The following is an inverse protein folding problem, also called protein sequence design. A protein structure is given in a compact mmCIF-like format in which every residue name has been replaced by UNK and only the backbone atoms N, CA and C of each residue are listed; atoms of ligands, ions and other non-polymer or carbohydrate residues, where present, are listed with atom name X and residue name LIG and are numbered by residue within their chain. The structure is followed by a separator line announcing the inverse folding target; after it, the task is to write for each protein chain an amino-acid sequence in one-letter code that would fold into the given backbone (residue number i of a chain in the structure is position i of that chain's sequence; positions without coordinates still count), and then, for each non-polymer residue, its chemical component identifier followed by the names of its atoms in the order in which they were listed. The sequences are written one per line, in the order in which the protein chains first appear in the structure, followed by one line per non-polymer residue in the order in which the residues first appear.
data_IF_134220108661
#
_entry.id   IF_134220108661
#
_cell.length_a   1.000
_cell.length_b   1.000
_cell.length_c   1.000
_cell.angle_alpha   90.00
_cell.angle_beta   90.00
_cell.angle_gamma   90.00
#
_symmetry.space_group_name_H-M   'P 1'
#
loop_
_entity.id
_entity.type
_entity.pdbx_description
1 polymer ?
#
# COMPACT_ATOMS: atom_id res chain seq x y z
N UNK A 1 16.34 2.62 9.36
CA UNK A 1 16.83 0.87 9.40
C UNK A 1 17.92 0.58 10.40
N UNK A 2 17.62 -0.64 11.16
CA UNK A 2 18.63 -0.90 11.99
C UNK A 2 19.73 -1.65 11.54
N UNK A 3 21.00 -1.30 11.86
CA UNK A 3 22.65 -1.51 11.68
C UNK A 3 22.45 -3.58 11.98
N UNK A 4 22.62 -4.14 10.49
CA UNK A 4 23.00 -5.69 11.26
C UNK A 4 23.00 -6.30 12.29
N UNK A 5 23.76 -5.60 13.12
CA UNK A 5 24.31 -5.98 14.08
C UNK A 5 23.83 -4.90 15.25
N UNK A 6 22.71 -4.30 15.24
CA UNK A 6 21.37 -4.14 16.22
C UNK A 6 21.28 -5.44 16.87
N UNK A 7 20.94 -4.75 18.32
CA UNK A 7 19.93 -5.79 19.16
C UNK A 7 18.82 -6.16 19.16
N UNK A 8 18.15 -4.87 18.17
CA UNK A 8 16.83 -5.46 18.49
C UNK A 8 16.26 -6.28 17.40
N UNK A 9 17.48 -5.97 16.24
CA UNK A 9 17.34 -6.50 14.89
C UNK A 9 17.63 -8.37 14.85
N UNK A 10 18.73 -8.53 15.67
CA UNK A 10 19.12 -9.72 16.23
C UNK A 10 18.31 -10.54 16.74
N UNK A 11 17.26 -10.49 18.03
CA UNK A 11 16.40 -10.60 18.93
C UNK A 11 14.95 -10.63 17.90
N UNK A 12 14.28 -9.53 16.79
CA UNK A 12 13.34 -9.98 16.79
C UNK A 12 13.50 -11.01 15.42
N UNK A 13 14.58 -11.18 14.82
CA UNK A 13 14.97 -12.09 13.87
C UNK A 13 14.13 -13.35 13.86
N UNK A 14 14.76 -13.99 14.86
CA UNK A 14 14.01 -15.11 15.38
C UNK A 14 12.64 -15.89 15.85
N UNK A 15 12.28 -14.68 16.04
CA UNK A 15 11.26 -14.15 16.35
C UNK A 15 10.18 -14.15 14.93
N UNK A 16 10.55 -13.77 13.64
CA UNK A 16 10.03 -13.56 12.42
C UNK A 16 10.27 -14.92 11.87
N UNK A 17 11.22 -15.42 11.62
CA UNK A 17 11.71 -16.37 10.98
C UNK A 17 10.16 -17.92 11.48
N UNK A 18 10.27 -17.69 13.01
CA UNK A 18 9.15 -19.03 13.61
C UNK A 18 7.42 -18.41 13.28
N UNK A 19 7.10 -16.85 13.15
CA UNK A 19 6.14 -16.85 13.16
C UNK A 19 5.52 -16.48 11.36
N UNK A 20 6.35 -16.09 10.93
CA UNK A 20 6.41 -15.44 9.36
C UNK A 20 5.63 -14.08 9.76
N UNK A 21 4.93 -13.37 10.93
CA UNK A 21 4.30 -12.52 11.03
C UNK A 21 5.44 -11.01 10.97
N UNK A 22 5.00 -10.09 10.29
CA UNK A 22 5.49 -9.07 10.41
C UNK A 22 5.00 -8.08 12.03
N UNK A 23 6.63 -7.63 12.52
CA UNK A 23 6.81 -6.67 13.76
C UNK A 23 5.41 -5.78 13.54
N UNK A 24 5.12 -5.20 12.16
CA UNK A 24 3.80 -4.32 12.74
C UNK A 24 3.00 -4.68 11.31
N UNK A 25 1.82 -4.57 11.73
CA UNK A 25 0.95 -5.17 10.34
C UNK A 25 0.06 -3.79 10.53
N UNK A 26 -0.48 -2.71 9.25
CA UNK A 26 -1.34 -1.13 9.48
C UNK A 26 -1.72 -1.84 8.20
N UNK A 27 -3.31 -1.39 8.27
CA UNK A 27 -4.09 -1.38 7.20
C UNK A 27 -5.18 -0.10 6.87
N UNK A 28 -4.75 0.21 5.71
CA UNK A 28 -6.02 1.42 5.09
C UNK A 28 -6.57 0.93 4.17
N UNK A 29 -7.92 1.58 3.85
CA UNK A 29 -8.91 0.97 2.99
C UNK A 29 -9.00 2.30 2.73
N UNK A 30 -9.12 2.78 1.45
CA UNK A 30 -9.46 4.02 0.89
C UNK A 30 -10.49 4.20 -0.11
N UNK A 31 -11.51 4.94 -0.27
CA UNK A 31 -12.00 4.79 -0.88
C UNK A 31 -11.86 6.06 -2.01
N UNK A 32 -12.14 5.74 -3.58
CA UNK A 32 -12.12 7.03 -4.73
C UNK A 32 -13.48 7.12 -5.01
N UNK A 33 -13.54 8.19 -4.99
CA UNK A 33 -15.34 9.11 -5.80
C UNK A 33 -14.60 9.81 -7.37
N UNK A 34 -15.49 8.95 -7.92
CA UNK A 34 -15.16 9.79 -9.94
C UNK A 34 -16.87 10.27 -9.69
N UNK A 35 -16.28 11.77 -9.56
CA UNK A 35 -17.70 12.51 -9.94
C UNK A 35 -18.50 12.62 -11.53
N UNK A 36 -18.21 12.38 -12.18
CA UNK A 36 -18.72 11.71 -13.45
C UNK A 36 -19.83 11.01 -13.41
N UNK A 37 -19.64 9.67 -12.62
CA UNK A 37 -19.83 8.56 -12.72
C UNK A 37 -21.05 8.69 -11.64
N UNK A 38 -20.92 9.87 -10.48
CA UNK A 38 -21.78 9.96 -9.42
C UNK A 38 -22.74 10.98 -9.10
N UNK A 39 -22.99 11.75 -10.56
CA UNK A 39 -23.95 13.08 -10.13
C UNK A 39 -24.84 13.52 -9.79
N UNK A 40 -25.74 12.64 -9.73
CA UNK A 40 -26.92 12.81 -9.12
C UNK A 40 -26.86 12.61 -7.47
N UNK A 41 -25.93 11.98 -7.21
CA UNK A 41 -25.39 11.72 -5.55
C UNK A 41 -25.14 12.92 -5.33
N UNK A 42 -24.20 14.12 -6.29
CA UNK A 42 -23.18 14.97 -5.62
C UNK A 42 -24.41 16.19 -5.56
N UNK A 43 -25.22 16.13 -7.29
CA UNK A 43 -26.34 17.21 -7.09
C UNK A 43 -26.91 17.73 -5.65
N UNK A 44 -27.69 15.86 -5.26
CA UNK A 44 -28.87 15.52 -4.18
C UNK A 44 -27.89 16.21 -3.21
N UNK A 45 -26.60 16.39 -2.83
CA UNK A 45 -25.49 16.79 -1.51
C UNK A 45 -25.38 18.97 -2.42
N UNK A 46 -26.27 19.44 -2.72
CA UNK A 46 -25.83 21.01 -3.33
C UNK A 46 -25.02 20.50 -4.35
N UNK A 47 -24.83 19.88 -5.04
CA UNK A 47 -23.70 20.03 -6.36
C UNK A 47 -22.26 20.44 -5.98
N UNK A 48 -21.57 20.54 -7.25
CA UNK A 48 -19.72 21.35 -7.28
C UNK A 48 -19.39 20.25 -6.25
N UNK A 49 -18.24 20.71 -5.97
CA UNK A 49 -17.02 20.29 -5.56
C UNK A 49 -17.57 20.26 -4.10
N UNK A 50 -18.17 20.91 -3.43
CA UNK A 50 -18.49 20.36 -1.68
C UNK A 50 -19.61 19.18 -1.91
N UNK A 51 -20.71 19.18 -2.93
CA UNK A 51 -21.07 17.99 -2.73
C UNK A 51 -20.53 16.93 -3.11
N UNK A 52 -19.29 16.30 -3.68
CA UNK A 52 -18.40 15.66 -3.93
C UNK A 52 -17.55 15.37 -2.91
N UNK A 53 -17.39 16.36 -2.01
CA UNK A 53 -16.36 16.51 -0.98
C UNK A 53 -17.57 15.52 0.01
N UNK A 54 -19.23 15.67 0.14
CA UNK A 54 -20.37 15.29 1.04
C UNK A 54 -20.15 13.55 1.16
N UNK A 55 -20.43 13.49 -0.68
CA UNK A 55 -20.98 11.93 -0.99
C UNK A 55 -19.47 11.31 -0.55
N UNK A 56 -18.34 12.06 -1.17
CA UNK A 56 -17.09 11.14 -0.32
C UNK A 56 -16.96 11.05 1.35
N UNK A 57 -17.05 11.95 1.86
CA UNK A 57 -17.37 11.68 3.47
C UNK A 57 -18.27 10.48 3.89
N UNK A 58 -19.27 11.01 3.10
CA UNK A 58 -20.28 9.50 3.45
C UNK A 58 -20.41 8.18 2.97
N UNK A 59 -19.80 7.45 2.11
CA UNK A 59 -18.83 6.19 1.53
C UNK A 59 -18.14 6.01 2.13
N UNK A 60 -17.49 7.12 3.04
CA UNK A 60 -16.17 6.65 3.98
C UNK A 60 -16.91 6.07 5.29
N UNK A 61 -17.39 6.93 5.72
CA UNK A 61 -18.48 6.82 6.83
C UNK A 61 -19.27 5.11 6.95
N UNK A 62 -20.07 5.10 5.58
CA UNK A 62 -20.58 3.80 5.56
C UNK A 62 -19.59 2.52 5.77
N UNK A 63 -18.28 2.71 4.83
CA UNK A 63 -17.52 1.54 5.14
C UNK A 63 -16.73 1.32 5.89
N UNK A 64 -16.10 2.34 6.86
CA UNK A 64 -16.08 2.50 8.35
C UNK A 64 -16.97 1.79 9.20
N UNK A 65 -18.50 2.20 9.18
CA UNK A 65 -19.64 1.39 9.20
C UNK A 65 -19.73 0.01 9.35
N UNK A 66 -19.63 -0.53 8.31
CA UNK A 66 -19.73 -1.66 7.74
C UNK A 66 -18.17 -2.71 8.38
N UNK A 67 -16.81 -1.98 8.35
CA UNK A 67 -16.37 -2.64 8.96
C UNK A 67 -16.34 -2.61 10.41
N UNK A 68 -16.72 -1.51 10.92
CA UNK A 68 -17.18 -2.15 12.48
C UNK A 68 -18.12 -2.91 12.91
N UNK A 69 -19.39 -2.68 12.39
CA UNK A 69 -20.44 -4.44 11.72
C UNK A 69 -19.17 -5.47 12.03
N UNK A 70 -18.30 -5.57 11.23
CA UNK A 70 -17.90 -6.54 11.24
C UNK A 70 -16.68 -6.88 12.25
N UNK A 71 -16.53 -6.30 13.60
CA UNK A 71 -15.86 -7.01 14.16
C UNK A 71 -14.69 -5.83 14.57
N UNK A 72 -14.58 -5.25 13.40
CA UNK A 72 -12.80 -4.32 13.35
C UNK A 72 -13.06 -2.85 13.90
N UNK A 73 -11.94 -2.45 14.38
CA UNK A 73 -11.81 -0.68 14.64
C UNK A 73 -11.47 0.09 13.22
N UNK A 74 -12.75 0.70 12.75
CA UNK A 74 -12.47 1.91 11.52
C UNK A 74 -12.58 2.96 12.38
N UNK A 75 -11.51 4.02 11.78
CA UNK A 75 -11.86 5.14 11.60
C UNK A 75 -11.41 5.92 10.60
N UNK A 76 -12.49 7.23 10.34
CA UNK A 76 -12.06 8.06 9.03
C UNK A 76 -11.23 8.80 9.41
N UNK A 77 -10.32 8.48 8.45
CA UNK A 77 -9.05 9.66 8.95
C UNK A 77 -9.01 11.22 8.26
N UNK A 78 -8.45 11.71 8.96
CA UNK A 78 -8.54 13.21 8.99
C UNK A 78 -7.28 13.89 7.75
N UNK A 79 -7.40 15.36 7.26
CA UNK A 79 -6.52 15.54 6.25
C UNK A 79 -4.69 15.56 7.38
N UNK A 80 -4.53 15.30 8.62
CA UNK A 80 -3.39 15.16 9.00
C UNK A 80 -2.76 13.51 9.27
N UNK A 81 -3.89 12.84 9.82
CA UNK A 81 -3.94 11.43 9.70
C UNK A 81 -3.82 11.26 8.63
N UNK A 82 -4.07 11.29 7.07
CA UNK A 82 -4.06 10.95 6.04
C UNK A 82 -2.68 11.22 5.13
N UNK A 83 -2.22 12.36 5.47
CA UNK A 83 -0.82 12.88 5.38
C UNK A 83 -0.10 12.44 6.03
N UNK A 84 -0.44 11.51 7.22
CA UNK A 84 0.55 10.80 8.13
C UNK A 84 0.87 9.30 7.41
N UNK A 85 -0.62 8.52 7.45
CA UNK A 85 -0.43 7.57 6.17
C UNK A 85 0.33 7.21 5.26
N UNK A 86 -0.08 8.53 4.65
CA UNK A 86 1.09 8.64 3.07
C UNK A 86 2.20 8.80 2.87
N UNK A 87 2.84 8.89 4.21
CA UNK A 87 3.92 9.46 4.75
C UNK A 87 4.42 7.98 4.93
N UNK A 88 3.91 7.20 6.52
CA UNK A 88 4.28 5.74 6.61
C UNK A 88 4.44 4.65 5.43
N UNK A 89 3.65 5.18 4.95
CA UNK A 89 2.84 4.04 3.28
C UNK A 89 4.19 4.09 2.46
N UNK A 90 4.82 5.44 2.22
CA UNK A 90 5.91 5.55 1.46
C UNK A 90 7.14 5.28 2.13
N UNK A 91 7.18 5.08 3.28
CA UNK A 91 8.33 5.32 4.09
C UNK A 91 9.14 6.42 4.33
N UNK A 92 8.64 7.39 4.08
CA UNK A 92 9.19 8.76 4.45
C UNK A 92 10.01 8.73 5.78
N UNK A 93 11.16 9.29 5.57
CA UNK A 93 11.81 9.06 6.75
C UNK A 93 11.77 10.63 7.29
N UNK A 94 10.79 10.39 8.87
CA UNK A 94 10.45 10.90 9.84
C UNK A 94 11.14 12.16 10.27
N UNK A 95 12.60 11.87 10.36
CA UNK A 95 13.39 13.13 10.74
C UNK A 95 13.59 14.26 9.34
N UNK A 96 13.57 13.79 8.32
CA UNK A 96 13.08 14.67 6.79
C UNK A 96 11.90 15.22 6.77
N UNK A 97 10.91 14.49 6.76
CA UNK A 97 9.62 15.26 7.30
C UNK A 97 9.26 16.23 8.20
N UNK A 98 9.65 15.86 9.70
CA UNK A 98 9.49 16.80 10.57
C UNK A 98 11.00 18.42 10.23
N UNK A 99 11.50 17.81 9.29
CA UNK A 99 12.40 19.17 8.84
C UNK A 99 11.33 20.28 7.77
N UNK A 100 10.74 19.77 7.06
CA UNK A 100 9.94 20.05 5.70
C UNK A 100 8.87 21.08 6.17
N UNK A 101 8.58 20.74 7.30
CA UNK A 101 7.31 21.52 8.13
C UNK A 101 8.14 22.70 8.59
N UNK A 102 9.39 22.97 8.23
CA UNK A 102 9.67 24.57 8.83
C UNK A 102 9.41 25.63 7.87
N UNK A 103 9.10 26.80 8.88
CA UNK A 103 9.32 27.96 7.55
C UNK A 103 10.28 28.01 6.57
N UNK A 104 11.88 27.95 7.24
CA UNK A 104 12.57 28.15 6.49
C UNK A 104 13.42 26.85 5.64
N UNK A 105 12.88 25.84 5.50
CA UNK A 105 13.04 24.38 4.99
C UNK A 105 13.60 24.86 3.52
N UNK A 106 14.07 24.94 2.98
CA UNK A 106 14.39 25.02 1.41
C UNK A 106 14.14 23.75 0.93
N UNK A 107 13.44 23.85 -0.19
CA UNK A 107 12.63 22.70 -0.83
C UNK A 107 13.70 21.57 -1.19
N UNK A 108 13.69 20.82 -0.77
CA UNK A 108 14.97 19.32 -0.94
C UNK A 108 14.20 18.47 -1.82
N UNK A 109 14.62 17.98 -2.98
CA UNK A 109 13.85 16.38 -4.20
C UNK A 109 14.51 15.88 -2.80
N UNK A 110 13.03 14.97 -2.43
CA UNK A 110 13.31 13.72 -1.55
C UNK A 110 13.13 12.32 -2.40
N UNK A 111 12.36 12.18 -3.84
CA UNK A 111 12.41 11.54 -4.52
C UNK A 111 12.87 10.94 -5.63
N UNK A 112 13.08 10.03 -5.79
CA UNK A 112 13.99 9.61 -7.57
C UNK A 112 13.79 8.56 -7.96
N UNK A 113 13.70 8.58 -9.08
CA UNK A 113 12.95 7.10 -10.18
C UNK A 113 14.57 6.22 -10.64
N UNK A 114 14.59 5.58 -10.61
CA UNK A 114 15.44 5.02 -11.62
C UNK A 114 15.01 3.75 -12.77
N UNK A 115 15.14 2.81 -13.87
CA UNK A 115 14.74 2.06 -14.26
C UNK A 115 13.65 1.14 -13.43
N UNK A 116 14.28 0.75 -12.01
CA UNK A 116 14.39 -0.43 -11.25
C UNK A 116 13.92 -0.08 -10.18
N UNK A 117 14.20 0.84 -9.54
CA UNK A 117 13.62 1.39 -8.01
C UNK A 117 13.29 2.80 -7.97
N UNK A 118 12.19 3.31 -6.94
CA UNK A 118 11.79 4.49 -7.01
C UNK A 118 12.61 4.44 -5.72
N UNK A 119 12.91 5.95 -5.23
CA UNK A 119 13.80 5.56 -3.37
C UNK A 119 12.64 7.00 -3.12
N UNK A 120 12.40 6.62 -1.87
CA UNK A 120 12.04 8.09 -1.24
C UNK A 120 13.11 8.49 0.02
N UNK A 121 13.46 8.80 -0.06
CA UNK A 121 14.92 9.36 1.20
C UNK A 121 15.88 8.69 0.92
N UNK A 122 16.05 7.91 2.12
CA UNK A 122 17.02 6.51 2.31
C UNK A 122 16.83 4.91 2.48
N UNK A 123 15.27 5.21 1.58
CA UNK A 123 14.87 4.15 1.42
C UNK A 123 14.60 3.64 0.22
N UNK A 124 14.95 2.34 -0.61
CA UNK A 124 14.53 2.25 -1.72
C UNK A 124 13.79 0.97 -1.96
N UNK A 125 11.98 1.46 -2.89
CA UNK A 125 11.35 0.80 -2.74
C UNK A 125 11.13 0.18 -4.77
N UNK A 126 10.79 -1.80 -4.78
CA UNK A 126 10.53 -1.99 -5.80
C UNK A 126 9.08 -2.44 -5.64
N UNK A 127 8.65 -2.11 -7.06
CA UNK A 127 7.17 -2.72 -7.07
C UNK A 127 6.71 -3.73 -8.13
N UNK A 128 5.84 -4.50 -7.70
CA UNK A 128 5.20 -5.66 -8.70
C UNK A 128 3.72 -5.38 -8.74
N UNK A 129 3.30 -5.41 -9.77
CA UNK A 129 2.09 -6.17 -10.32
C UNK A 129 1.57 -7.35 -10.34
N UNK A 130 0.36 -7.73 -9.69
CA UNK A 130 -0.21 -8.96 -9.55
C UNK A 130 -0.28 -9.68 -11.02
N UNK A 131 0.01 -9.71 -11.91
CA UNK A 131 -0.32 -10.38 -13.51
C UNK A 131 -0.89 -11.73 -13.25
N UNK A 132 -1.41 -12.73 -12.64
CA UNK A 132 -1.59 -13.60 -12.56
C UNK A 132 -2.01 -13.80 -10.80
N UNK A 133 -3.60 -13.94 -10.86
CA UNK A 133 -4.13 -14.52 -8.90
C UNK A 133 -3.94 -16.23 -9.33
N UNK A 134 -3.90 -16.50 -8.14
CA UNK A 134 -4.13 -17.81 -8.00
C UNK A 134 -5.36 -18.06 -8.03
N UNK A 135 -6.14 -19.58 -8.03
CA UNK A 135 -7.40 -20.05 -7.89
C UNK A 135 -7.69 -18.76 -6.30
N UNK A 136 -8.88 -18.15 -6.76
CA UNK A 136 -9.54 -17.66 -5.98
C UNK A 136 -11.06 -18.17 -5.95
N UNK A 137 -11.99 -18.47 -4.62
CA UNK A 137 -12.74 -19.19 -3.91
C UNK A 137 -12.83 -20.16 -2.93
N UNK A 138 -14.11 -21.20 -3.06
CA UNK A 138 -13.92 -22.10 -2.31
C UNK A 138 -12.88 -23.00 -2.51
N UNK A 139 -11.97 -23.42 -1.58
CA UNK A 139 -11.25 -24.41 -2.01
C UNK A 139 -9.30 -23.81 -2.02
N UNK A 140 -9.78 -22.71 -2.64
CA UNK A 140 -8.31 -22.26 -2.46
C UNK A 140 -7.84 -21.24 -1.49
N UNK A 141 -6.44 -21.07 -1.50
CA UNK A 141 -5.97 -20.30 -0.67
C UNK A 141 -6.30 -18.61 -0.31
N UNK A 142 -6.89 -18.81 1.20
CA UNK A 142 -7.59 -17.65 1.78
C UNK A 142 -6.87 -16.39 1.72
N UNK A 143 -7.40 -15.70 1.03
CA UNK A 143 -6.72 -14.34 1.12
C UNK A 143 -6.22 -13.65 1.55
N UNK A 144 -6.55 -13.77 3.29
CA UNK A 144 -5.45 -13.44 4.20
C UNK A 144 -4.40 -14.15 4.59
N UNK A 145 -4.02 -15.29 3.82
CA UNK A 145 -3.31 -16.11 3.64
C UNK A 145 -2.14 -15.91 2.81
N UNK A 146 -2.64 -15.40 1.61
CA UNK A 146 -2.00 -14.98 0.37
C UNK A 146 -0.99 -13.79 0.85
N UNK A 147 -2.04 -12.81 1.25
CA UNK A 147 -1.33 -11.37 1.81
C UNK A 147 -0.22 -11.53 2.92
N UNK A 148 -0.73 -12.66 4.04
CA UNK A 148 0.50 -13.09 5.08
C UNK A 148 1.89 -13.11 4.33
N UNK A 149 1.75 -14.36 3.42
CA UNK A 149 2.97 -15.05 2.66
C UNK A 149 3.89 -13.77 1.73
N UNK A 150 3.01 -13.17 1.31
CA UNK A 150 3.52 -12.07 0.26
C UNK A 150 3.70 -10.76 1.21
N UNK A 151 3.44 -11.00 2.45
CA UNK A 151 3.88 -9.99 3.33
C UNK A 151 5.29 -10.34 4.23
N UNK A 152 5.35 -11.67 4.25
CA UNK A 152 6.02 -12.15 5.41
C UNK A 152 7.33 -12.09 4.98
N UNK A 153 8.25 -11.59 3.97
CA UNK A 153 9.66 -11.26 3.47
C UNK A 153 10.39 -10.37 4.36
N UNK A 154 12.10 -10.63 4.36
CA UNK A 154 12.51 -9.58 6.01
C UNK A 154 12.85 -8.19 4.83
N UNK A 155 12.13 -7.81 4.86
CA UNK A 155 12.65 -6.20 4.23
C UNK A 155 11.92 -5.20 4.93
N UNK A 156 12.79 -3.46 4.94
CA UNK A 156 12.56 -2.93 6.05
C UNK A 156 10.78 -2.39 6.06
N UNK A 157 10.21 -2.99 5.01
CA UNK A 157 8.36 -2.64 5.10
C UNK A 157 8.19 -3.92 3.74
N UNK A 158 6.99 -4.24 3.86
CA UNK A 158 5.99 -4.67 2.26
C UNK A 158 4.51 -4.13 2.42
N UNK A 159 4.41 -3.56 1.30
CA UNK A 159 2.74 -3.57 1.14
C UNK A 159 2.62 -4.46 0.25
N UNK A 160 1.02 -4.93 0.77
CA UNK A 160 0.20 -5.63 -0.46
C UNK A 160 -1.18 -4.43 -0.65
N UNK A 161 -0.87 -4.11 -2.01
CA UNK A 161 -2.57 -3.41 -2.21
C UNK A 161 -3.21 -3.99 -3.02
N UNK A 162 -4.40 -3.64 -2.94
CA UNK A 162 -5.71 -4.71 -3.87
C UNK A 162 -7.07 -3.16 -4.35
N UNK A 163 -6.78 -2.98 -5.17
CA UNK A 163 -7.98 -1.96 -5.67
C UNK A 163 -9.13 -3.04 -6.48
N UNK A 164 -9.99 -2.63 -5.78
CA UNK A 164 -11.12 -2.84 -6.53
C UNK A 164 -12.22 -2.27 -6.88
N UNK A 165 -12.55 -2.41 -8.23
CA UNK A 165 -13.18 -1.17 -8.95
C UNK A 165 -14.36 -1.93 -9.65
N UNK A 166 -15.64 -1.02 -10.22
CA UNK A 166 -16.56 -1.63 -11.37
C UNK A 166 -15.66 -2.01 -12.53
N UNK A 167 -16.00 -3.76 -12.95
CA UNK A 167 -15.74 -4.09 -14.21
C UNK A 167 -16.54 -3.54 -15.35
N UNK A 168 -15.60 -3.63 -16.60
CA UNK A 168 -16.24 -2.84 -18.05
C UNK A 168 -17.53 -3.81 -18.40
N UNK A 169 -17.90 -4.87 -17.97
CA UNK A 169 -19.99 -5.33 -17.94
C UNK A 169 -20.17 -4.69 -17.01
N UNK A 170 -21.62 -4.83 -16.98
CA UNK A 170 -22.72 -4.90 -15.87
C UNK A 170 -22.57 -5.47 -14.98
N UNK A 171 -22.35 -5.86 -13.37
CA UNK A 171 -22.13 -6.71 -12.78
C UNK A 171 -20.67 -7.31 -12.11
N UNK A 172 -20.04 -6.94 -13.11
CA UNK A 172 -18.57 -7.15 -13.23
C UNK A 172 -17.46 -6.38 -12.23
N UNK A 173 -16.70 -7.29 -11.55
CA UNK A 173 -16.18 -6.17 -10.34
C UNK A 173 -14.03 -6.68 -11.04
N UNK A 174 -13.51 -5.69 -11.21
CA UNK A 174 -12.06 -5.44 -12.06
C UNK A 174 -10.88 -5.68 -10.15
N UNK A 175 -10.22 -5.97 -10.28
CA UNK A 175 -9.20 -6.30 -9.32
C UNK A 175 -8.12 -6.43 -9.77
N UNK A 176 -7.52 -5.58 -9.17
CA UNK A 176 -5.73 -5.32 -9.43
C UNK A 176 -4.92 -5.18 -8.33
N UNK A 177 -3.83 -6.01 -8.33
CA UNK A 177 -3.18 -6.21 -7.08
C UNK A 177 -1.76 -5.65 -7.65
N UNK A 178 -0.94 -5.15 -6.40
CA UNK A 178 0.24 -4.62 -6.42
C UNK A 178 1.00 -4.93 -4.89
N UNK A 179 2.66 -5.23 -5.11
CA UNK A 179 3.52 -5.53 -3.98
C UNK A 179 4.27 -4.75 -3.63
N UNK A 180 4.45 -3.97 -3.11
CA UNK A 180 5.97 -3.33 -2.86
C UNK A 180 6.97 -3.64 -1.81
N UNK A 181 7.90 -3.78 -2.10
CA UNK A 181 9.23 -4.08 -1.09
C UNK A 181 9.89 -3.03 -0.78
N UNK A 182 10.38 -2.86 0.66
CA UNK A 182 11.15 -1.39 0.78
C UNK A 182 12.33 -2.29 1.46
N UNK A 183 13.64 -1.64 1.18
CA UNK A 183 14.85 -1.96 1.35
C UNK A 183 15.74 -0.76 1.86
N UNK A 184 16.54 -0.48 2.81
CA UNK A 184 17.57 0.21 3.33
C UNK A 184 18.71 0.51 1.80
N UNK A 185 19.00 -0.39 0.90
CA UNK A 185 19.89 -0.26 -0.06
C UNK A 185 19.30 -0.70 -0.98
N UNK A 186 20.12 -0.63 -2.40
CA UNK A 186 19.91 -2.12 -3.41
C UNK A 186 20.07 -2.90 -3.22
N UNK A 187 21.54 -3.41 -2.61
CA UNK A 187 21.66 -4.46 -2.56
C UNK A 187 20.75 -5.49 -1.08
N UNK A 188 20.13 -4.81 -0.95
CA UNK A 188 19.42 -5.71 0.40
C UNK A 188 18.05 -5.59 -0.53
N UNK A 189 17.89 -4.89 -1.35
CA UNK A 189 16.43 -4.95 -1.78
C UNK A 189 16.40 -6.20 -3.08
N UNK A 190 17.43 -6.45 -3.33
CA UNK A 190 18.08 -8.10 -4.53
C UNK A 190 17.35 -9.17 -3.93
N UNK A 191 18.45 -9.13 -2.56
CA UNK A 191 17.86 -10.10 -1.51
C UNK A 191 15.95 -10.80 -1.59
N UNK A 192 15.83 -9.30 -0.73
CA UNK A 192 14.25 -9.59 -0.40
C UNK A 192 13.31 -9.97 -1.78
N UNK A 193 13.90 -9.12 -2.96
CA UNK A 193 13.11 -9.85 -4.27
C UNK A 193 13.06 -11.12 -4.35
N UNK A 194 14.19 -11.68 -4.23
CA UNK A 194 14.37 -13.15 -4.47
C UNK A 194 13.52 -13.74 -3.77
N UNK A 195 13.15 -13.58 -2.43
CA UNK A 195 12.30 -14.38 -1.23
C UNK A 195 11.52 -13.82 -1.72
N UNK A 196 10.38 -12.73 -2.15
CA UNK A 196 9.22 -12.39 -2.72
C UNK A 196 8.92 -13.15 -3.83
N UNK A 197 9.80 -13.05 -4.85
CA UNK A 197 9.33 -13.81 -6.00
C UNK A 197 9.57 -15.39 -5.74
N UNK A 198 10.08 -15.90 -4.87
CA UNK A 198 10.19 -17.61 -4.57
C UNK A 198 8.49 -17.80 -3.96
N UNK A 199 8.13 -16.85 -2.71
CA UNK A 199 7.19 -16.50 -1.90
C UNK A 199 5.95 -16.92 -3.06
N UNK A 200 5.99 -16.06 -3.86
CA UNK A 200 4.80 -15.71 -4.70
C UNK A 200 4.68 -16.98 -5.83
N UNK A 201 5.58 -17.78 -6.00
CA UNK A 201 5.87 -18.78 -7.48
C UNK A 201 5.08 -20.17 -6.52
N UNK A 202 5.61 -20.28 -5.27
CA UNK A 202 5.00 -20.98 -4.60
C UNK A 202 3.36 -21.22 -3.95
N UNK A 203 3.12 -19.78 -4.04
CA UNK A 203 1.16 -19.25 -3.69
C UNK A 203 0.84 -19.81 -5.27
N UNK A 204 1.58 -19.82 -6.25
CA UNK A 204 0.95 -19.93 -7.51
C UNK A 204 0.43 -18.47 -8.16
N UNK A 205 1.08 -17.14 -7.21
CA UNK A 205 0.89 -15.63 -8.04
C UNK A 205 1.92 -15.40 -8.72
N UNK A 206 1.52 -14.94 -10.33
CA UNK A 206 2.61 -14.32 -10.90
C UNK A 206 2.64 -12.80 -10.78
N UNK A 207 3.97 -12.39 -10.54
CA UNK A 207 4.27 -11.10 -9.95
C UNK A 207 5.29 -10.35 -11.34
N UNK A 208 4.42 -9.57 -12.02
CA UNK A 208 5.23 -8.77 -13.11
C UNK A 208 5.87 -7.16 -12.37
N UNK A 209 7.35 -7.39 -12.31
CA UNK A 209 8.19 -6.33 -11.56
C UNK A 209 8.12 -4.94 -12.52
N UNK A 210 7.57 -3.89 -12.05
CA UNK A 210 7.08 -2.92 -12.25
C UNK A 210 8.58 -1.48 -12.94
N UNK A 211 9.52 -2.42 -14.22
CA UNK A 211 10.52 -1.67 -14.36
C UNK A 211 10.23 -0.68 -15.09
N UNK A 212 10.91 0.41 -14.96
CA UNK A 212 10.39 2.20 -15.74
C UNK A 212 9.19 2.33 -15.35
N UNK A 213 8.24 1.51 -14.64
CA UNK A 213 6.81 2.56 -13.69
C UNK A 213 7.18 2.34 -12.43
N UNK A 214 8.30 2.55 -11.39
CA UNK A 214 8.20 2.57 -10.26
C UNK A 214 7.54 3.30 -9.68
N UNK A 215 7.01 4.80 -10.32
CA UNK A 215 6.27 5.92 -9.33
C UNK A 215 5.41 5.15 -10.06
N UNK A 216 4.23 4.68 -11.24
CA UNK A 216 3.25 4.29 -10.73
C UNK A 216 2.68 3.15 -9.87
N UNK A 217 3.51 2.12 -9.74
CA UNK A 217 3.79 0.96 -9.06
C UNK A 217 3.27 2.12 -7.57
N UNK A 218 4.30 2.56 -7.13
CA UNK A 218 4.45 3.27 -5.61
C UNK A 218 2.91 3.68 -5.57
N UNK A 219 2.22 4.68 -6.55
CA UNK A 219 1.20 5.45 -5.89
C UNK A 219 0.11 4.35 -5.96
N UNK A 220 -0.35 3.06 -6.88
CA UNK A 220 -1.25 1.88 -6.55
C UNK A 220 -0.83 1.53 -5.29
N UNK A 221 0.10 1.71 -4.40
CA UNK A 221 0.39 0.72 -3.28
C UNK A 221 0.20 2.20 -1.98
N UNK A 222 0.16 3.59 -2.52
CA UNK A 222 -0.42 4.31 -1.01
C UNK A 222 -2.05 4.40 -0.76
N UNK A 223 -1.78 4.57 0.04
CA UNK A 223 -3.50 4.72 0.86
C UNK A 223 -4.54 5.87 -0.10
N UNK A 224 -4.81 6.39 -1.01
CA UNK A 224 -4.93 6.90 -1.89
C UNK A 224 -6.36 6.78 -2.84
N UNK A 225 -6.54 5.45 -2.74
CA UNK A 225 -7.54 4.36 -3.41
C UNK A 225 -7.41 3.84 -5.62
N UNK A 226 -5.92 4.10 -5.06
CA UNK A 226 -4.78 3.29 -6.15
C UNK A 226 -4.77 4.43 -7.28
N UNK A 227 -3.77 3.82 -7.96
CA UNK A 227 -2.65 5.09 -9.48
C UNK A 227 -3.77 5.36 -10.49
N UNK A 228 -4.62 4.85 -10.77
CA UNK A 228 -5.91 5.35 -12.03
C UNK A 228 -6.91 5.91 -11.39
#
# INVERSE_FOLDING_TARGET
HLPQQSVARLSYGPLQDKTGAPALRMTWVAVKLDPELCREAIEARGGGIEGAQRCLVRVADHVASRITGAGFRAVVLDQDELNAAVATSACANPLLSGRAGRPDAAPQRRTMETSRVWRCDDRWHTTYAVDRWPELGRGATPLPQLVALLTSVPAYATTFSLTVRRGERQGETSVSGHVRVTGGSDTELVGVRRTLEQAARHAKVGLARLDREQLPGVLATLPLGGAQ
#
